data_IF_574519516803
#
_entry.id   IF_574519516803
#
_cell.length_a   1.000
_cell.length_b   1.000
_cell.length_c   1.000
_cell.angle_alpha   90.00
_cell.angle_beta   90.00
_cell.angle_gamma   90.00
#
_symmetry.space_group_name_H-M   'P 1'
#
loop_
_entity.id
_entity.type
_entity.pdbx_description
1 polymer ?
#
# COMPACT_ATOMS: atom_id res chain seq x y z
N UNK A 1 60.69 8.80 36.36
CA UNK A 1 59.51 7.77 36.41
C UNK A 1 58.28 8.01 36.31
N UNK A 2 58.19 8.97 35.29
CA UNK A 2 56.54 9.20 34.93
C UNK A 2 56.29 9.97 32.97
N UNK A 3 56.77 8.99 32.11
CA UNK A 3 56.55 9.72 30.76
C UNK A 3 55.55 8.51 30.26
N UNK A 4 55.57 6.84 30.95
CA UNK A 4 55.13 5.86 30.32
C UNK A 4 53.61 5.84 30.82
N UNK A 5 53.54 6.21 32.30
CA UNK A 5 52.21 6.15 32.81
C UNK A 5 51.01 7.39 32.16
N UNK A 6 51.90 8.59 31.81
CA UNK A 6 51.20 10.04 31.21
C UNK A 6 50.35 9.45 29.62
N UNK A 7 51.12 8.47 29.03
CA UNK A 7 50.99 8.05 27.72
C UNK A 7 49.60 6.83 27.54
N UNK A 8 50.02 5.80 28.72
CA UNK A 8 48.87 5.12 29.01
C UNK A 8 47.25 5.15 29.08
N UNK A 9 47.57 6.39 30.20
CA UNK A 9 46.07 7.44 30.43
C UNK A 9 45.87 7.93 29.34
N UNK A 10 46.63 8.35 28.10
CA UNK A 10 45.75 8.79 26.89
C UNK A 10 45.16 8.20 25.91
N UNK A 11 46.08 7.22 25.95
CA UNK A 11 45.41 6.21 24.94
C UNK A 11 44.27 5.28 25.40
N UNK A 12 43.79 4.95 26.96
CA UNK A 12 42.49 4.23 27.22
C UNK A 12 41.44 5.83 27.33
N UNK A 13 41.88 6.67 27.86
CA UNK A 13 40.86 7.71 27.77
C UNK A 13 40.22 8.50 26.34
N UNK A 14 41.31 8.11 25.17
CA UNK A 14 40.73 8.15 24.03
C UNK A 14 39.88 7.07 23.88
N UNK A 15 40.20 6.01 23.98
CA UNK A 15 39.63 4.36 23.38
C UNK A 15 38.20 4.72 24.01
N UNK A 16 38.28 5.26 25.52
CA UNK A 16 36.63 5.69 26.07
C UNK A 16 36.13 6.45 25.40
N UNK A 17 36.35 7.45 25.25
CA UNK A 17 35.79 8.76 24.48
C UNK A 17 35.13 8.29 23.05
N UNK A 18 36.13 7.31 22.31
CA UNK A 18 35.41 7.15 21.11
C UNK A 18 34.38 6.17 21.10
N UNK A 19 34.15 4.55 22.59
CA UNK A 19 32.87 4.43 22.54
C UNK A 19 32.04 4.98 23.27
N UNK A 20 31.87 6.10 23.92
CA UNK A 20 31.18 7.05 24.19
C UNK A 20 30.32 7.93 22.81
N UNK A 21 31.04 8.10 22.15
CA UNK A 21 31.13 8.73 20.93
C UNK A 21 30.27 7.75 20.07
N UNK A 22 30.42 6.41 19.70
CA UNK A 22 30.30 5.36 18.73
C UNK A 22 28.39 5.87 19.93
N UNK A 23 28.16 5.23 21.20
CA UNK A 23 27.40 4.82 21.85
C UNK A 23 26.13 5.68 21.40
N UNK A 24 26.72 6.97 21.60
CA UNK A 24 26.13 8.58 21.45
C UNK A 24 25.04 8.75 19.79
N UNK A 25 26.00 8.07 18.79
CA UNK A 25 25.48 7.98 17.55
C UNK A 25 24.66 7.43 17.10
N UNK A 26 25.04 5.68 17.87
CA UNK A 26 23.79 4.75 17.75
C UNK A 26 22.88 5.28 17.87
N UNK A 27 22.57 5.61 19.73
CA UNK A 27 21.14 6.21 19.57
C UNK A 27 20.66 7.07 18.96
N UNK A 28 21.34 8.37 18.83
CA UNK A 28 20.75 9.07 18.15
C UNK A 28 20.04 9.03 16.35
N UNK A 29 20.88 7.72 15.92
CA UNK A 29 20.25 7.30 14.60
C UNK A 29 19.09 6.61 15.08
N UNK A 30 18.74 6.13 16.56
CA UNK A 30 18.00 5.34 16.66
C UNK A 30 16.88 6.01 16.88
N UNK A 31 16.93 7.06 17.43
CA UNK A 31 15.75 8.05 17.50
C UNK A 31 15.33 8.77 16.42
N UNK A 32 15.98 9.09 15.58
CA UNK A 32 15.91 9.71 14.27
C UNK A 32 15.04 8.87 13.53
N UNK A 33 15.38 7.12 13.19
CA UNK A 33 14.42 6.24 13.03
C UNK A 33 13.56 6.23 13.41
N UNK A 34 12.86 6.05 14.58
CA UNK A 34 11.78 6.35 15.27
C UNK A 34 10.64 7.45 15.18
N UNK A 35 11.28 8.66 15.13
CA UNK A 35 10.64 9.75 14.93
C UNK A 35 10.53 10.05 13.12
N UNK A 36 10.42 9.22 12.52
CA UNK A 36 9.95 9.24 10.71
C UNK A 36 8.49 9.50 11.07
N UNK A 37 8.10 9.83 10.06
CA UNK A 37 6.17 10.49 10.16
C UNK A 37 6.18 8.86 9.39
N UNK A 38 5.66 8.33 10.15
CA UNK A 38 4.90 7.23 9.42
C UNK A 38 3.96 7.81 8.38
N UNK A 39 4.03 7.91 6.89
CA UNK A 39 3.76 8.05 5.75
C UNK A 39 2.38 7.80 5.42
N UNK A 40 1.06 8.06 6.48
CA UNK A 40 0.07 6.93 6.57
C UNK A 40 -0.36 6.95 4.87
N UNK A 41 -0.14 5.95 3.74
CA UNK A 41 -0.99 6.14 2.32
C UNK A 41 -1.78 5.11 2.79
N UNK A 42 -3.14 4.69 1.76
CA UNK A 42 -4.02 3.58 1.67
C UNK A 42 -2.84 2.58 1.10
N UNK A 43 -3.36 1.45 1.72
CA UNK A 43 -2.19 0.23 1.80
C UNK A 43 -3.03 -0.98 1.55
N UNK A 44 -2.38 -1.70 0.22
CA UNK A 44 -3.54 -3.11 0.80
C UNK A 44 -2.83 -3.98 1.82
N UNK A 45 -1.75 -3.12 1.93
CA UNK A 45 -0.84 -4.17 3.16
C UNK A 45 -1.67 -4.43 4.48
N UNK A 46 -2.49 -3.85 4.43
CA UNK A 46 -3.79 -3.56 5.95
C UNK A 46 -4.52 -4.73 5.36
N UNK A 47 -4.97 -5.30 4.36
CA UNK A 47 -5.93 -6.29 4.35
C UNK A 47 -5.67 -7.17 4.10
N UNK A 48 -4.30 -7.65 3.78
CA UNK A 48 -3.06 -8.80 3.57
C UNK A 48 -3.13 -9.01 4.84
N UNK A 49 -2.77 -7.99 5.93
CA UNK A 49 -2.61 -8.61 7.40
C UNK A 49 -3.49 -8.76 8.07
N UNK A 50 -4.88 -8.00 8.23
CA UNK A 50 -5.99 -8.38 8.62
C UNK A 50 -7.16 -9.48 8.15
N UNK A 51 -6.77 -10.17 6.93
CA UNK A 51 -7.53 -10.96 6.50
C UNK A 51 -6.96 -12.05 5.21
N UNK A 52 -7.32 -13.26 5.43
CA UNK A 52 -6.62 -14.58 4.87
C UNK A 52 -7.12 -14.19 3.26
N UNK A 53 -8.40 -13.65 3.07
CA UNK A 53 -9.05 -13.79 1.90
C UNK A 53 -9.44 -12.20 1.74
N UNK A 54 -9.22 -11.07 0.41
CA UNK A 54 -9.22 -10.41 0.69
C UNK A 54 -11.09 -9.97 0.18
N UNK A 55 -11.92 -11.08 -0.58
CA UNK A 55 -13.33 -11.10 -0.87
C UNK A 55 -13.89 -11.71 0.65
N UNK A 56 -14.78 -11.28 0.64
CA UNK A 56 -15.96 -12.34 1.93
C UNK A 56 -17.02 -13.32 1.27
N UNK A 57 -17.74 -13.92 1.25
CA UNK A 57 -18.83 -14.30 1.21
C UNK A 57 -19.71 -14.14 0.95
N UNK A 58 -19.93 -12.79 1.32
CA UNK A 58 -20.81 -11.97 0.20
C UNK A 58 -20.76 -11.31 -0.90
N UNK A 59 -19.24 -11.48 -1.47
CA UNK A 59 -18.48 -11.14 -2.41
C UNK A 59 -18.09 -9.43 -2.32
N UNK A 60 -18.28 -8.91 -0.75
CA UNK A 60 -17.60 -7.72 -0.23
C UNK A 60 -15.69 -7.86 -0.33
N UNK A 61 -15.49 -7.01 -0.61
CA UNK A 61 -13.96 -6.83 -0.49
C UNK A 61 -13.58 -6.33 0.92
N UNK A 62 -12.83 -6.51 1.34
CA UNK A 62 -12.87 -6.17 3.09
C UNK A 62 -11.96 -4.57 2.75
N UNK A 63 -11.14 -3.98 1.78
CA UNK A 63 -10.83 -2.90 1.91
C UNK A 63 -12.14 -1.87 2.24
N UNK A 64 -13.40 -1.95 1.94
CA UNK A 64 -14.50 -1.76 2.43
C UNK A 64 -14.54 -1.26 3.54
N UNK A 65 -14.33 -1.98 4.43
CA UNK A 65 -13.93 -1.70 6.27
C UNK A 65 -13.55 -0.92 6.60
N UNK A 66 -12.16 -0.21 5.45
CA UNK A 66 -11.70 0.76 6.32
C UNK A 66 -11.89 2.22 5.07
N UNK A 67 -12.38 1.80 3.79
CA UNK A 67 -12.47 3.01 2.71
C UNK A 67 -14.27 2.81 2.87
N UNK A 68 -14.96 3.49 3.48
CA UNK A 68 -16.31 3.50 3.79
C UNK A 68 -17.27 4.38 2.84
N UNK A 69 -16.41 5.07 1.68
CA UNK A 69 -16.80 6.12 0.69
C UNK A 69 -17.53 4.85 -0.37
N UNK A 70 -18.50 5.07 -1.04
CA UNK A 70 -18.34 4.15 -2.70
C UNK A 70 -18.12 4.84 -3.58
N UNK A 71 -17.44 4.17 -4.52
CA UNK A 71 -17.04 5.14 -5.79
C UNK A 71 -16.64 4.02 -7.37
N UNK A 72 -17.38 3.92 -8.10
CA UNK A 72 -16.58 3.04 -9.27
C UNK A 72 -15.79 3.17 -9.50
N UNK A 73 -15.16 1.44 -10.03
CA UNK A 73 -13.69 1.11 -10.94
C UNK A 73 -14.50 0.29 -11.76
N UNK A 74 -13.58 0.45 -12.66
CA UNK A 74 -13.82 -0.47 -14.11
C UNK A 74 -12.93 -1.30 -14.56
N UNK A 75 -13.23 -2.68 -15.21
CA UNK A 75 -11.96 -2.99 -15.67
C UNK A 75 -12.44 -3.92 -16.74
N UNK A 76 -11.60 -3.37 -17.41
CA UNK A 76 -11.38 -4.08 -19.08
C UNK A 76 -10.47 -5.14 -19.14
N UNK A 77 -11.06 -6.34 -19.73
CA UNK A 77 -10.32 -8.01 -20.35
C UNK A 77 -11.00 -8.08 -21.38
N UNK A 78 -9.86 -9.00 -22.12
CA UNK A 78 -10.46 -9.88 -23.34
C UNK A 78 -11.31 -10.66 -23.50
N UNK A 79 -12.71 -10.29 -23.91
CA UNK A 79 -13.69 -11.29 -24.18
C UNK A 79 -13.06 -12.94 -23.62
N UNK A 80 -12.05 -13.24 -24.41
CA UNK A 80 -11.85 -14.84 -24.36
C UNK A 80 -10.16 -14.92 -24.67
N UNK A 81 -9.47 -15.34 -23.98
CA UNK A 81 -7.94 -15.84 -24.14
C UNK A 81 -7.82 -17.14 -24.13
N UNK A 82 -6.52 -17.53 -24.65
CA UNK A 82 -6.19 -18.72 -25.25
C UNK A 82 -5.35 -19.18 -23.55
N UNK A 83 -4.88 -20.42 -23.91
CA UNK A 83 -3.70 -21.10 -22.31
C UNK A 83 -2.32 -20.93 -23.18
N UNK A 84 -1.72 -20.74 -21.74
CA UNK A 84 0.12 -20.33 -21.63
C UNK A 84 -0.13 -18.73 -22.47
N UNK A 85 -1.04 -17.39 -22.57
CA UNK A 85 -1.09 -16.45 -23.18
C UNK A 85 -1.36 -15.45 -22.38
N UNK A 86 -0.07 -14.54 -22.23
CA UNK A 86 -0.36 -13.30 -21.66
C UNK A 86 -1.26 -12.16 -22.46
N UNK A 87 -1.83 -11.37 -21.39
CA UNK A 87 -3.17 -10.47 -22.32
C UNK A 87 -2.68 -9.40 -20.90
N UNK A 88 -4.02 -8.09 -21.11
CA UNK A 88 -4.02 -7.09 -20.23
C UNK A 88 -5.48 -6.96 -19.51
N UNK A 89 -4.92 -7.21 -18.27
CA UNK A 89 -5.69 -6.82 -17.31
C UNK A 89 -6.33 -5.04 -17.10
N UNK A 90 -6.87 -4.14 -17.72
CA UNK A 90 -7.11 -2.56 -17.49
C UNK A 90 -7.86 -2.36 -16.66
N UNK A 91 -7.33 -2.12 -15.26
CA UNK A 91 -8.11 -1.68 -14.11
C UNK A 91 -8.24 0.37 -14.39
N UNK A 92 -9.77 0.70 -14.12
CA UNK A 92 -9.82 2.20 -14.11
C UNK A 92 -9.99 2.40 -12.61
N UNK A 93 -9.47 3.44 -12.14
CA UNK A 93 -9.68 3.75 -10.54
C UNK A 93 -10.22 5.41 -11.10
N UNK A 94 -11.46 5.86 -12.04
CA UNK A 94 -11.83 7.38 -11.98
C UNK A 94 -11.94 8.07 -11.11
N UNK A 95 -10.73 9.32 -10.90
CA UNK A 95 -11.45 10.37 -10.13
C UNK A 95 -11.22 11.39 -10.89
N UNK A 96 -11.58 12.43 -10.45
CA UNK A 96 -11.26 14.26 -10.36
C UNK A 96 -10.04 14.84 -10.23
N UNK A 97 -8.89 14.49 -10.81
CA UNK A 97 -7.67 15.51 -10.67
C UNK A 97 -7.99 16.42 -10.26
N UNK A 98 -8.91 16.99 -10.46
CA UNK A 98 -8.49 18.58 -9.58
C UNK A 98 -8.57 18.78 -8.33
N UNK A 99 -9.91 17.55 -7.33
CA UNK A 99 -9.58 17.48 -6.39
C UNK A 99 -8.32 17.08 -5.53
N UNK A 100 -7.89 17.78 -3.87
CA UNK A 100 -7.11 17.20 -3.21
C UNK A 100 -7.68 16.50 -1.92
N UNK A 101 -7.32 15.79 -1.20
CA UNK A 101 -7.27 15.17 -0.01
C UNK A 101 -6.89 15.87 0.94
N UNK A 102 -7.40 15.49 2.63
CA UNK A 102 -6.59 16.08 3.59
C UNK A 102 -5.97 14.69 4.05
N UNK A 103 -4.10 14.82 4.17
CA UNK A 103 -3.08 14.24 4.52
C UNK A 103 -3.09 14.20 5.86
N UNK A 104 -2.50 13.37 6.72
CA UNK A 104 -2.08 13.06 7.78
C UNK A 104 -1.97 14.46 8.33
N UNK A 105 -0.85 15.30 7.68
CA UNK A 105 -0.44 16.39 8.70
C UNK A 105 -1.68 17.30 8.71
N UNK A 106 -2.66 17.30 7.88
CA UNK A 106 -3.69 18.12 7.74
C UNK A 106 -3.75 19.01 6.60
N UNK A 107 -2.65 19.16 5.95
CA UNK A 107 -2.29 20.17 4.70
C UNK A 107 -3.12 19.06 3.81
N UNK A 108 -3.68 20.18 2.88
CA UNK A 108 -4.22 19.39 1.32
C UNK A 108 -3.28 18.95 0.10
N UNK A 109 -3.49 17.44 -0.17
CA UNK A 109 -2.29 16.78 -0.93
C UNK A 109 -3.54 16.19 -2.06
N UNK A 110 -1.97 15.27 -2.89
CA UNK A 110 -2.83 14.70 -4.17
C UNK A 110 -3.63 13.84 -3.58
N UNK A 111 -4.02 12.29 -4.25
CA UNK A 111 -4.53 11.62 -4.00
C UNK A 111 -3.62 10.46 -4.72
N UNK A 112 -3.86 9.25 -3.86
CA UNK A 112 -3.12 8.19 -3.87
C UNK A 112 -4.12 6.51 -4.59
N UNK A 113 -3.64 5.59 -5.21
CA UNK A 113 -4.44 4.72 -5.55
C UNK A 113 -4.28 3.66 -5.36
N UNK A 114 -4.60 2.45 -5.45
CA UNK A 114 -4.34 1.14 -5.28
C UNK A 114 -5.70 -0.02 -5.39
N UNK A 115 -5.67 -1.40 -5.80
CA UNK A 115 -6.30 -2.11 -6.50
C UNK A 115 -5.99 -3.54 -5.74
N UNK A 116 -6.53 -4.62 -5.47
CA UNK A 116 -6.74 -5.70 -5.51
C UNK A 116 -7.55 -6.52 -7.25
N UNK A 117 -6.43 -7.33 -7.39
CA UNK A 117 -7.64 -7.73 -8.60
C UNK A 117 -7.67 -9.50 -8.06
N UNK A 118 -9.24 -10.02 -8.25
CA UNK A 118 -8.74 -11.29 -7.96
C UNK A 118 -9.42 -12.15 -9.12
N UNK A 119 -8.28 -12.87 -9.46
CA UNK A 119 -7.85 -13.85 -11.15
C UNK A 119 -9.02 -15.42 -10.07
N UNK A 120 -9.33 -15.93 -11.50
CA UNK A 120 -9.63 -17.60 -11.44
C UNK A 120 -8.37 -18.41 -10.60
N UNK A 121 -8.55 -19.70 -10.14
CA UNK A 121 -7.50 -20.27 -9.78
C UNK A 121 -6.07 -20.57 -11.10
N UNK A 122 -5.17 -21.13 -11.40
CA UNK A 122 -3.84 -20.94 -11.91
C UNK A 122 -4.05 -20.20 -12.65
N UNK A 123 -4.40 -18.75 -12.66
CA UNK A 123 -3.60 -17.44 -13.64
C UNK A 123 -2.78 -16.96 -12.43
N UNK A 124 -2.14 -16.09 -12.99
CA UNK A 124 -0.49 -15.32 -11.94
C UNK A 124 -0.22 -14.26 -12.84
N UNK A 125 0.58 -13.13 -12.29
CA UNK A 125 1.32 -12.53 -12.85
C UNK A 125 2.42 -12.86 -13.99
N UNK A 126 2.30 -12.33 -15.35
CA UNK A 126 3.00 -12.62 -16.33
C UNK A 126 4.43 -12.52 -16.07
N UNK A 127 5.18 -13.81 -15.89
CA UNK A 127 6.66 -13.65 -15.36
C UNK A 127 7.70 -12.70 -16.54
N UNK A 128 8.40 -11.60 -15.92
CA UNK A 128 9.42 -10.56 -16.43
C UNK A 128 9.56 -10.78 -18.05
N UNK A 129 10.12 -11.90 -18.57
CA UNK A 129 10.85 -12.54 -19.43
C UNK A 129 9.47 -12.30 -20.78
N UNK A 130 7.88 -12.88 -20.27
CA UNK A 130 6.91 -13.04 -20.84
C UNK A 130 6.21 -11.76 -21.82
N UNK A 131 6.64 -10.53 -20.87
CA UNK A 131 5.47 -9.69 -21.27
C UNK A 131 6.74 -8.54 -22.29
N UNK A 132 5.30 -8.03 -23.01
CA UNK A 132 6.07 -7.33 -24.31
C UNK A 132 6.55 -6.42 -23.70
N UNK A 133 7.47 -5.32 -24.88
CA UNK A 133 7.96 -4.58 -24.59
C UNK A 133 6.93 -3.31 -24.51
N UNK A 134 5.95 -3.35 -25.19
CA UNK A 134 4.85 -2.27 -25.15
C UNK A 134 3.96 -2.65 -24.10
N UNK A 135 3.86 -3.24 -23.67
CA UNK A 135 3.31 -3.89 -21.65
C UNK A 135 3.98 -3.47 -20.87
N UNK A 136 5.60 -3.64 -21.08
CA UNK A 136 6.31 -3.24 -20.09
C UNK A 136 6.18 -1.59 -20.10
N UNK A 137 6.58 -0.52 -20.92
CA UNK A 137 6.13 1.01 -21.04
C UNK A 137 4.72 1.02 -20.19
N UNK A 138 4.06 -0.08 -20.62
CA UNK A 138 2.52 0.70 -19.73
C UNK A 138 2.79 0.91 -18.41
N UNK A 139 2.79 -0.44 -17.75
CA UNK A 139 3.23 -0.60 -16.94
C UNK A 139 4.24 0.40 -16.13
N UNK A 140 5.74 0.69 -16.98
CA UNK A 140 6.69 1.46 -16.40
C UNK A 140 7.15 0.66 -15.05
N UNK A 141 6.75 2.06 -14.07
CA UNK A 141 7.51 1.45 -12.46
C UNK A 141 6.68 0.78 -11.58
N UNK A 142 5.54 0.32 -11.87
CA UNK A 142 4.53 -0.55 -11.12
C UNK A 142 5.12 -1.41 -10.29
N UNK A 143 4.91 -2.18 -8.85
CA UNK A 143 5.10 -3.42 -8.69
C UNK A 143 3.89 -3.37 -8.12
N UNK A 144 3.96 -5.18 -8.85
CA UNK A 144 2.73 -5.94 -8.05
C UNK A 144 2.97 -7.20 -7.50
N UNK A 145 2.27 -7.09 -6.28
CA UNK A 145 2.47 -8.05 -5.24
C UNK A 145 1.21 -9.18 -5.15
N UNK A 146 1.65 -10.50 -5.00
CA UNK A 146 0.56 -11.49 -4.81
C UNK A 146 0.02 -11.41 -3.40
N UNK A 147 -1.10 -11.13 -2.99
CA UNK A 147 -1.70 -11.15 -1.50
C UNK A 147 -1.06 -12.08 -0.57
N UNK A 148 -0.99 -13.14 -0.83
CA UNK A 148 -0.68 -14.15 -0.40
C UNK A 148 0.98 -15.14 -0.88
N UNK A 149 1.74 -15.31 -0.18
CA UNK A 149 3.12 -16.45 -1.59
C UNK A 149 2.17 -17.10 -1.90
N UNK A 150 1.07 -17.81 -1.89
CA UNK A 150 0.29 -18.77 -1.85
C UNK A 150 -1.00 -18.56 -2.99
N UNK A 151 -1.13 -17.25 -2.94
CA UNK A 151 -2.16 -17.10 -3.65
C UNK A 151 -1.35 -16.06 -4.61
N UNK A 152 -1.67 -16.79 -5.89
CA UNK A 152 -0.72 -15.96 -6.77
C UNK A 152 -1.41 -15.50 -7.71
N UNK A 153 -2.76 -16.12 -7.68
CA UNK A 153 -3.88 -15.71 -8.56
C UNK A 153 -4.53 -14.03 -8.15
N UNK A 154 -4.22 -13.61 -6.84
CA UNK A 154 -4.86 -12.48 -6.15
C UNK A 154 -3.70 -11.55 -6.23
N UNK A 155 -4.19 -10.74 -7.06
CA UNK A 155 -2.92 -9.11 -7.01
C UNK A 155 -3.14 -8.02 -6.56
N UNK A 156 -2.34 -7.62 -6.08
CA UNK A 156 -2.33 -6.33 -5.37
C UNK A 156 -1.61 -5.63 -5.88
N UNK A 157 -1.65 -4.23 -5.93
CA UNK A 157 -0.60 -2.46 -6.36
C UNK A 157 -1.21 -1.82 -5.54
N UNK A 158 -0.17 -0.93 -5.08
CA UNK A 158 -0.71 0.99 -4.45
C UNK A 158 -0.39 0.12 -2.95
N UNK A 159 0.04 1.75 -2.43
CA UNK A 159 -0.47 2.89 -3.03
C UNK A 159 0.44 3.43 -4.00
N UNK A 160 0.36 4.06 -5.43
CA UNK A 160 0.56 4.78 -6.17
C UNK A 160 0.20 6.39 -6.57
N UNK A 161 0.95 6.82 -6.56
CA UNK A 161 0.53 8.45 -7.15
C UNK A 161 -0.93 8.17 -8.06
N UNK A 162 -2.21 8.80 -7.73
CA UNK A 162 -3.42 9.00 -8.52
C UNK A 162 -4.05 9.53 -9.58
N UNK A 163 -2.46 10.49 -9.85
CA UNK A 163 -2.20 11.56 -10.88
C UNK A 163 -1.94 10.85 -12.43
N UNK A 164 -1.17 10.08 -11.96
CA UNK A 164 -0.13 9.20 -13.21
C UNK A 164 -0.97 8.05 -13.55
N UNK A 165 -1.30 7.45 -12.73
CA UNK A 165 -1.91 5.54 -11.82
C UNK A 165 -3.06 5.61 -11.73
N UNK A 166 -4.22 6.36 -12.77
CA UNK A 166 -5.53 6.12 -12.63
C UNK A 166 -6.14 4.98 -13.38
N UNK A 167 -5.63 4.73 -14.65
CA UNK A 167 -5.55 3.59 -15.24
C UNK A 167 -4.16 2.30 -14.94
N UNK A 168 -4.41 1.11 -14.68
CA UNK A 168 -3.03 0.27 -14.23
C UNK A 168 -3.66 -0.75 -15.01
N UNK A 169 -2.51 -1.24 -16.02
CA UNK A 169 -2.38 -2.42 -16.46
C UNK A 169 -1.86 -3.79 -15.84
N UNK A 170 -3.00 -4.60 -15.73
CA UNK A 170 -1.96 -6.16 -15.14
C UNK A 170 -1.80 -6.77 -16.34
N UNK A 171 -0.59 -7.07 -16.24
CA UNK A 171 -0.34 -8.60 -16.87
C UNK A 171 -0.48 -10.01 -16.92
N UNK A 172 -1.61 -10.21 -16.84
CA UNK A 172 -1.45 -11.66 -16.48
C UNK A 172 -1.81 -12.65 -17.25
N UNK A 173 -1.01 -14.01 -17.03
CA UNK A 173 -0.38 -15.08 -17.74
C UNK A 173 -1.75 -16.16 -17.50
N UNK A 174 -2.15 -16.75 -18.12
CA UNK A 174 -3.63 -17.89 -18.50
C UNK A 174 -2.36 -18.98 -17.98
N UNK A 175 -3.90 -20.16 -17.32
CA UNK A 175 -2.88 -21.25 -17.14
C UNK A 175 -2.94 -21.87 -18.25
N UNK A 176 -2.43 -22.90 -18.17
CA UNK A 176 -2.80 -24.32 -19.64
C UNK A 176 -3.03 -25.60 -18.91
N UNK A 177 -4.61 -26.07 -19.15
CA UNK A 177 -5.27 -27.15 -19.01
C UNK A 177 -4.60 -28.40 -19.50
N UNK A 178 -3.90 -28.47 -20.41
CA UNK A 178 -2.92 -29.61 -20.65
C UNK A 178 -1.78 -30.11 -19.28
N UNK A 179 -1.26 -29.21 -19.09
CA UNK A 179 -0.29 -28.90 -18.23
C UNK A 179 -1.21 -29.12 -16.58
N UNK A 180 -1.89 -28.07 -16.20
CA UNK A 180 -2.58 -27.88 -14.60
C UNK A 180 -4.03 -28.42 -14.78
N UNK A 181 -3.93 -30.13 -14.17
CA UNK A 181 -5.26 -30.39 -14.15
C UNK A 181 -6.49 -29.96 -13.16
N UNK A 182 -6.05 -29.28 -12.49
CA UNK A 182 -6.95 -28.11 -11.94
C UNK A 182 -7.78 -27.56 -12.64
N UNK A 183 -7.56 -26.58 -13.55
CA UNK A 183 -8.28 -26.20 -14.54
C UNK A 183 -8.30 -26.57 -15.62
N UNK A 184 -9.70 -26.07 -16.01
CA UNK A 184 -10.55 -26.21 -17.53
C UNK A 184 -11.09 -25.21 -18.35
N UNK A 185 -11.34 -25.63 -19.12
CA UNK A 185 -12.31 -24.62 -20.26
C UNK A 185 -12.98 -24.01 -20.19
N UNK A 186 -13.61 -22.96 -18.90
CA UNK A 186 -14.81 -22.58 -18.51
C UNK A 186 -14.76 -20.86 -18.75
N UNK A 187 -16.25 -20.55 -18.70
CA UNK A 187 -16.19 -19.08 -18.53
C UNK A 187 -15.76 -18.49 -17.04
N UNK A 188 -14.66 -18.21 -16.61
CA UNK A 188 -14.58 -17.50 -15.10
C UNK A 188 -14.94 -16.12 -14.65
N UNK A 189 -15.41 -15.66 -13.54
CA UNK A 189 -15.65 -14.61 -12.61
C UNK A 189 -13.89 -13.79 -12.56
N UNK A 190 -13.79 -12.96 -12.93
CA UNK A 190 -12.69 -11.89 -12.39
C UNK A 190 -13.71 -11.11 -11.09
N UNK A 191 -12.93 -10.68 -10.07
CA UNK A 191 -13.09 -9.65 -8.81
C UNK A 191 -12.57 -8.57 -9.15
N UNK A 192 -13.15 -7.29 -9.10
CA UNK A 192 -11.79 -6.34 -8.72
C UNK A 192 -11.76 -5.27 -7.58
N UNK A 193 -11.32 -5.00 -6.99
CA UNK A 193 -11.34 -4.02 -5.53
C UNK A 193 -10.71 -2.88 -5.68
N UNK A 194 -10.89 -1.72 -6.22
CA UNK A 194 -10.02 0.09 -6.57
C UNK A 194 -10.11 0.58 -5.33
N UNK A 195 -9.32 1.42 -5.08
CA UNK A 195 -9.38 2.55 -4.15
C UNK A 195 -8.34 3.65 -4.33
N UNK A 196 -9.03 4.76 -4.13
CA UNK A 196 -8.36 6.39 -4.39
C UNK A 196 -8.52 7.04 -3.13
N UNK A 197 -7.42 7.94 -2.44
CA UNK A 197 -7.65 8.68 -1.55
C UNK A 197 -7.36 7.92 0.20
N UNK A 198 -7.34 8.28 1.08
CA UNK A 198 -6.96 7.40 2.44
C UNK A 198 -8.55 7.23 3.14
N UNK A 199 -8.22 5.92 3.81
CA UNK A 199 -9.75 5.36 4.79
C UNK A 199 -9.51 6.02 5.98
N UNK A 200 -11.13 5.94 6.26
CA UNK A 200 -11.38 6.47 7.82
C UNK A 200 -11.28 6.08 8.80
N UNK A 201 -10.86 4.54 8.84
CA UNK A 201 -10.25 3.90 9.91
C UNK A 201 -8.98 3.00 10.09
N UNK A 202 -8.28 2.90 11.45
CA UNK A 202 -7.12 2.43 11.07
C UNK A 202 -7.11 0.97 11.56
N UNK A 203 -6.38 -0.12 11.25
CA UNK A 203 -6.28 -1.28 11.74
C UNK A 203 -6.85 -1.72 12.85
N UNK A 204 -6.06 -0.77 13.86
CA UNK A 204 -6.26 -0.75 15.34
C UNK A 204 -7.63 0.06 15.72
N UNK A 205 -8.60 -0.08 14.94
CA UNK A 205 -9.82 0.57 14.95
C UNK A 205 -10.35 1.74 15.18
N UNK A 206 -8.88 2.82 15.23
CA UNK A 206 -9.06 4.18 15.38
C UNK A 206 -9.79 5.19 14.22
N UNK A 207 -10.02 6.21 14.46
CA UNK A 207 -10.69 7.07 13.25
C UNK A 207 -9.77 7.79 12.51
N UNK A 208 -9.46 8.14 12.03
CA UNK A 208 -8.02 8.72 10.58
C UNK A 208 -8.91 10.24 11.22
N UNK A 209 -8.02 11.01 10.43
CA UNK A 209 -8.45 12.47 10.29
C UNK A 209 -9.49 13.11 8.92
N UNK A 210 -9.50 11.98 7.92
CA UNK A 210 -10.01 11.90 6.79
C UNK A 210 -11.62 11.07 7.45
N UNK A 211 -12.30 11.56 8.30
CA UNK A 211 -13.47 10.98 8.39
C UNK A 211 -14.40 12.38 9.33
N UNK A 212 -16.05 11.75 9.53
CA UNK A 212 -16.46 12.87 10.14
C UNK A 212 -16.24 12.84 11.69
N UNK A 213 -16.12 13.27 12.54
CA UNK A 213 -16.63 13.66 14.10
C UNK A 213 -17.76 13.56 14.61
N UNK A 214 -18.05 12.90 15.58
CA UNK A 214 -19.69 13.32 16.17
C UNK A 214 -20.14 13.94 17.06
N UNK A 215 -20.63 14.38 17.72
CA UNK A 215 -21.14 14.57 19.41
C UNK A 215 -21.07 13.58 19.92
N UNK A 216 -20.12 13.33 20.96
CA UNK A 216 -20.78 12.41 22.16
C UNK A 216 -22.00 12.61 22.89
N UNK A 217 -22.57 13.60 22.88
CA UNK A 217 -23.60 13.57 23.55
C UNK A 217 -24.72 14.99 23.35
N UNK A 218 -25.79 15.13 23.20
CA UNK A 218 -26.55 16.08 22.90
C UNK A 218 -26.53 17.29 24.17
N UNK A 219 -26.51 18.31 23.45
CA UNK A 219 -26.62 19.53 24.59
C UNK A 219 -25.92 20.88 23.77
N UNK A 220 -25.58 21.80 24.77
CA UNK A 220 -25.42 23.22 23.89
C UNK A 220 -23.29 22.74 23.72
N UNK A 221 -22.85 23.64 22.74
CA UNK A 221 -21.77 23.62 22.56
C UNK A 221 -20.94 25.08 23.21
N UNK A 222 -20.51 25.03 24.81
CA UNK A 222 -19.94 26.20 25.75
C UNK A 222 -19.05 26.40 25.00
N UNK A 223 -17.99 26.26 24.21
CA UNK A 223 -16.63 26.73 24.24
C UNK A 223 -16.11 25.35 23.19
N UNK A 224 -15.19 26.49 22.19
CA UNK A 224 -14.46 25.54 20.94
C UNK A 224 -13.20 25.91 21.45
N UNK A 225 -12.29 25.74 21.51
CA UNK A 225 -10.87 25.89 21.40
C UNK A 225 -9.80 25.20 20.22
N UNK A 226 -9.34 26.21 19.71
CA UNK A 226 -8.34 25.62 18.71
C UNK A 226 -6.80 25.54 19.09
N UNK A 227 -6.34 24.50 18.69
CA UNK A 227 -5.02 24.07 18.90
C UNK A 227 -4.11 24.19 17.92
N UNK A 228 -2.96 25.08 17.53
CA UNK A 228 -2.11 24.93 16.88
C UNK A 228 -1.37 24.16 16.63
N UNK A 229 -1.70 23.08 15.34
CA UNK A 229 -0.86 21.85 15.68
C UNK A 229 1.13 22.74 14.87
N UNK A 230 1.64 21.73 15.89
CA UNK A 230 2.93 21.78 15.76
C UNK A 230 3.02 21.37 14.67
N UNK A 231 3.97 22.65 13.22
CA UNK A 231 4.73 22.35 12.04
C UNK A 231 5.78 21.19 12.37
N UNK A 232 5.64 20.21 12.02
CA UNK A 232 6.72 18.93 12.15
C UNK A 232 7.25 19.43 10.79
N UNK A 233 9.06 20.35 10.76
CA UNK A 233 9.08 20.78 9.56
C UNK A 233 9.58 19.11 8.68
#
# INVERSE_FOLDING_TARGET
MNNWTMQMQTISTFSWIKEQITRSISVSLMIYIMTRPSSSNAYPVFAQQGYDNPREATGRIVCANCHLANKPVDIEVPQTILPDTVFEAVVQIPYDRQLKQVLANGKKGGLNVGAVLILPEGFELAPPNRISPEIKEKIGNLSFQSYRPNKKNIIVIGPVPGQKYSEITFPILSPDPAIKKDVHFLKYPIYVGGNRGRGQIYPDGSKSNNTVYNATAAGIVKKIYEKKRADTK
#
